data_IF_231318644659
#
_entry.id   IF_231318644659
#
_cell.length_a   1.000
_cell.length_b   1.000
_cell.length_c   1.000
_cell.angle_alpha   90.00
_cell.angle_beta   90.00
_cell.angle_gamma   90.00
#
_symmetry.space_group_name_H-M   'P 1'
#
loop_
_entity.id
_entity.type
_entity.pdbx_description
1 polymer ?
#
# COMPACT_ATOMS: atom_id res chain seq x y z
N UNK A 1 -50.68 2.35 15.88
CA UNK A 1 -49.45 1.45 16.84
C UNK A 1 -49.24 2.42 17.50
N UNK A 2 -48.78 2.01 19.16
CA UNK A 2 -48.15 3.08 20.04
C UNK A 2 -47.07 3.89 19.67
N UNK A 3 -47.15 5.43 20.28
CA UNK A 3 -45.81 5.97 19.86
C UNK A 3 -44.47 5.05 20.83
N UNK A 4 -44.72 4.52 21.78
CA UNK A 4 -43.29 3.95 22.10
C UNK A 4 -42.87 2.96 21.26
N UNK A 5 -43.95 2.02 20.79
CA UNK A 5 -43.29 1.14 19.51
C UNK A 5 -42.43 1.47 18.09
N UNK A 6 -43.02 3.19 17.86
CA UNK A 6 -42.71 3.70 17.02
C UNK A 6 -41.49 4.39 17.02
N UNK A 7 -40.44 4.27 18.41
CA UNK A 7 -39.60 5.28 19.06
C UNK A 7 -38.85 3.65 19.07
N UNK A 8 -39.09 2.81 19.28
CA UNK A 8 -38.20 1.04 19.11
C UNK A 8 -37.68 1.30 18.00
N UNK A 9 -38.83 1.18 16.90
CA UNK A 9 -38.51 0.93 15.88
C UNK A 9 -37.42 2.02 15.41
N UNK A 10 -37.35 3.09 15.48
CA UNK A 10 -36.61 3.93 14.81
C UNK A 10 -35.26 4.16 15.44
N UNK A 11 -35.21 4.03 16.78
CA UNK A 11 -33.92 3.63 17.50
C UNK A 11 -33.35 2.41 16.83
N UNK A 12 -34.06 1.09 16.51
CA UNK A 12 -33.39 -0.22 16.01
C UNK A 12 -33.09 0.32 14.99
N UNK A 13 -33.50 0.91 14.22
CA UNK A 13 -33.12 1.16 12.65
C UNK A 13 -31.93 2.07 12.33
N UNK A 14 -31.90 2.90 13.34
CA UNK A 14 -30.86 3.83 13.46
C UNK A 14 -29.54 3.20 14.13
N UNK A 15 -29.68 2.42 15.05
CA UNK A 15 -28.45 1.38 15.59
C UNK A 15 -27.79 0.36 14.43
N UNK A 16 -28.80 -0.23 13.51
CA UNK A 16 -28.58 -0.86 12.43
C UNK A 16 -27.33 -0.06 11.03
N UNK A 17 -27.81 0.98 11.07
CA UNK A 17 -27.78 1.71 10.22
C UNK A 17 -26.13 2.24 10.08
N UNK A 18 -25.76 2.80 11.37
CA UNK A 18 -24.84 3.13 12.16
C UNK A 18 -23.86 1.22 11.97
N UNK A 19 -24.04 0.54 12.40
CA UNK A 19 -23.62 -0.72 12.65
C UNK A 19 -22.96 -0.91 10.99
N UNK A 20 -23.76 -1.01 10.18
CA UNK A 20 -23.69 -1.16 9.16
C UNK A 20 -22.65 -0.01 8.17
N UNK A 21 -22.74 1.23 8.78
CA UNK A 21 -21.99 2.07 8.27
C UNK A 21 -20.40 2.09 8.30
N UNK A 22 -20.27 1.86 10.09
CA UNK A 22 -18.70 1.02 10.77
C UNK A 22 -18.40 -0.08 9.93
N UNK A 23 -19.03 -0.99 9.81
CA UNK A 23 -18.39 -2.17 8.73
C UNK A 23 -18.23 -2.29 7.68
N UNK A 24 -19.04 -1.49 7.08
CA UNK A 24 -18.53 -0.85 5.51
C UNK A 24 -17.19 -0.21 5.49
N UNK A 25 -17.17 0.60 6.92
CA UNK A 25 -15.93 1.62 6.83
C UNK A 25 -14.68 0.66 7.08
N UNK A 26 -14.51 -0.14 7.83
CA UNK A 26 -13.46 -1.03 8.13
C UNK A 26 -13.03 -2.38 7.10
N UNK A 27 -14.19 -2.07 6.13
CA UNK A 27 -13.99 -3.41 4.98
C UNK A 27 -13.49 -2.78 3.66
N UNK A 28 -13.76 -1.43 3.76
CA UNK A 28 -13.31 -0.35 2.31
C UNK A 28 -11.78 -0.11 2.91
N UNK A 29 -11.33 -0.18 3.68
CA UNK A 29 -9.90 0.26 4.28
C UNK A 29 -9.36 -0.41 3.86
N UNK A 30 -9.55 -1.88 4.22
CA UNK A 30 -8.16 -2.48 3.02
C UNK A 30 -7.79 -2.62 2.01
N UNK A 31 -9.03 -2.53 1.32
CA UNK A 31 -8.96 -2.42 -0.27
C UNK A 31 -8.29 -0.99 -0.94
N UNK A 32 -8.18 -0.18 -0.09
CA UNK A 32 -7.92 1.16 -0.23
C UNK A 32 -5.86 0.64 0.19
N UNK A 33 -5.84 0.15 1.04
CA UNK A 33 -4.30 -0.03 1.20
C UNK A 33 -3.48 -0.77 0.62
N UNK A 34 -4.13 -2.05 0.01
CA UNK A 34 -2.80 -3.06 -1.14
C UNK A 34 -2.95 -2.13 -2.19
N UNK A 35 -4.12 -1.04 -2.76
CA UNK A 35 -4.07 -0.29 -3.91
C UNK A 35 -3.00 0.69 -3.70
N UNK A 36 -2.67 1.58 -3.02
CA UNK A 36 -1.65 2.60 -2.46
C UNK A 36 -0.43 2.22 -2.68
N UNK A 37 -0.80 0.70 -1.58
CA UNK A 37 0.71 -0.43 -1.69
C UNK A 37 1.17 -0.62 -3.35
N UNK A 38 0.51 -0.85 -3.93
CA UNK A 38 1.27 -1.14 -5.31
C UNK A 38 1.06 -0.54 -6.19
N UNK A 39 0.59 1.30 -6.42
CA UNK A 39 1.07 1.99 -7.36
C UNK A 39 2.49 2.62 -6.38
N UNK A 40 2.45 2.51 -5.31
CA UNK A 40 4.04 3.11 -4.72
C UNK A 40 5.19 2.52 -5.05
N UNK A 41 4.90 1.47 -4.84
CA UNK A 41 6.13 0.24 -4.43
C UNK A 41 6.58 -0.43 -5.81
N UNK A 42 6.16 0.15 -6.87
CA UNK A 42 6.54 -0.65 -8.06
C UNK A 42 6.41 0.82 -9.52
N UNK A 43 7.84 0.44 -10.29
CA UNK A 43 8.50 1.83 -11.13
C UNK A 43 7.18 1.23 -11.91
N UNK A 44 6.53 1.85 -13.22
CA UNK A 44 5.60 2.02 -14.33
C UNK A 44 6.42 1.68 -15.13
N UNK A 45 7.71 1.93 -15.70
CA UNK A 45 8.53 1.96 -16.65
C UNK A 45 9.10 0.32 -17.07
N UNK A 46 9.50 -0.05 -15.21
CA UNK A 46 10.59 -1.31 -15.19
C UNK A 46 9.84 -2.58 -14.52
N UNK A 47 8.64 -2.24 -13.97
CA UNK A 47 8.02 -3.17 -13.42
C UNK A 47 8.55 -3.13 -12.18
N UNK A 48 10.12 -2.74 -12.30
CA UNK A 48 11.03 -3.04 -10.67
C UNK A 48 10.82 -2.32 -9.77
N UNK A 49 11.06 -2.44 -8.73
CA UNK A 49 10.63 -1.59 -7.02
C UNK A 49 11.14 -0.20 -7.23
N UNK A 50 10.17 0.07 -6.79
CA UNK A 50 10.58 2.25 -6.92
C UNK A 50 11.76 2.60 -5.78
N UNK A 51 12.23 3.68 -6.53
CA UNK A 51 13.70 4.08 -5.45
C UNK A 51 13.08 3.62 -3.84
N UNK A 52 11.88 4.65 -3.55
CA UNK A 52 11.29 4.57 -2.77
C UNK A 52 11.29 3.01 -1.72
N UNK A 53 10.66 2.40 -2.57
CA UNK A 53 10.11 0.94 -1.66
C UNK A 53 11.52 -0.06 -1.32
N UNK A 54 12.76 -0.06 -2.85
CA UNK A 54 14.43 -0.93 -2.51
C UNK A 54 14.72 0.06 -1.13
N UNK A 55 14.90 1.09 -1.35
CA UNK A 55 15.50 1.74 0.20
C UNK A 55 15.12 1.22 1.72
N UNK A 56 13.57 0.96 1.49
CA UNK A 56 13.18 -0.05 2.29
C UNK A 56 13.51 -1.22 2.44
N UNK A 57 13.61 -1.80 1.45
CA UNK A 57 14.52 -3.47 1.78
C UNK A 57 15.81 -3.58 1.97
N UNK A 58 16.40 -2.47 1.57
CA UNK A 58 17.87 -2.34 1.70
C UNK A 58 18.34 -1.98 3.85
N UNK A 59 16.98 -1.04 4.00
CA UNK A 59 17.06 -0.92 5.86
C UNK A 59 16.88 -2.69 6.31
N UNK A 60 15.75 -2.93 5.74
CA UNK A 60 15.25 -4.91 6.12
C UNK A 60 16.68 -5.19 5.83
N UNK A 61 17.66 -5.77 5.19
CA UNK A 61 18.23 -6.42 5.16
C UNK A 61 19.68 -6.10 5.87
N UNK A 62 19.67 -4.72 5.63
CA UNK A 62 20.51 -4.41 7.07
C UNK A 62 20.47 -4.89 8.50
N UNK A 63 19.28 -4.13 8.78
CA UNK A 63 18.95 -4.76 10.51
C UNK A 63 18.86 -6.54 10.41
N UNK A 64 18.91 -7.62 9.10
CA UNK A 64 19.00 -8.62 8.94
C UNK A 64 20.68 -8.92 9.42
N UNK A 65 21.29 -8.58 8.51
CA UNK A 65 22.99 -8.45 8.73
C UNK A 65 23.19 -8.35 10.04
N UNK A 66 22.80 -7.39 10.52
CA UNK A 66 23.35 -6.88 12.10
C UNK A 66 22.49 -7.90 13.26
N UNK A 67 21.45 -8.64 12.93
CA UNK A 67 20.60 -9.72 13.42
C UNK A 67 21.57 -10.89 13.86
N UNK A 68 21.80 -11.60 12.34
CA UNK A 68 22.12 -12.95 11.87
C UNK A 68 23.48 -12.82 11.99
N UNK A 69 24.11 -11.87 11.60
CA UNK A 69 25.65 -11.76 11.11
C UNK A 69 26.20 -11.96 9.80
N UNK A 70 24.92 -12.84 9.00
CA UNK A 70 25.14 -13.01 7.86
C UNK A 70 25.11 -11.55 6.54
N UNK A 71 26.60 -11.61 6.25
CA UNK A 71 26.90 -10.60 5.03
C UNK A 71 25.67 -10.21 4.15
N UNK A 72 25.41 -9.05 3.50
CA UNK A 72 24.46 -8.73 2.68
C UNK A 72 25.27 -8.05 1.97
N UNK A 73 24.90 -7.39 0.02
CA UNK A 73 25.97 -7.18 -0.98
C UNK A 73 25.08 -6.26 -1.86
N UNK A 74 25.33 -5.27 -1.86
CA UNK A 74 24.22 -4.04 -2.84
C UNK A 74 25.08 -4.54 -4.50
N UNK A 75 24.42 -4.44 -5.39
CA UNK A 75 24.79 -4.50 -6.86
C UNK A 75 24.25 -3.07 -7.48
N UNK A 76 25.15 -1.80 -7.39
CA UNK A 76 24.50 -0.87 -8.67
C UNK A 76 24.77 -1.06 -9.97
N UNK A 77 23.89 -0.87 -10.34
CA UNK A 77 23.80 -1.14 -12.04
C UNK A 77 23.51 0.12 -13.49
N UNK A 78 23.95 0.72 -14.27
CA UNK A 78 23.88 1.43 -14.47
C UNK A 78 23.91 0.90 -16.17
N UNK A 79 23.10 2.32 -16.88
CA UNK A 79 23.15 1.84 -18.39
C UNK A 79 24.08 3.15 -19.82
N UNK A 80 25.62 2.48 -19.68
CA UNK A 80 25.98 3.27 -20.24
C UNK A 80 25.58 4.26 -21.78
N UNK A 81 25.66 5.51 -21.80
CA UNK A 81 25.28 6.87 -22.48
C UNK A 81 23.76 6.45 -23.09
N UNK A 82 22.94 6.33 -22.04
CA UNK A 82 21.83 5.67 -21.90
C UNK A 82 21.16 6.96 -22.57
N UNK A 83 21.68 8.93 -22.58
CA UNK A 83 21.44 9.78 -23.05
C UNK A 83 21.46 9.86 -24.73
N UNK A 84 22.81 9.26 -25.38
CA UNK A 84 22.71 8.90 -26.57
C UNK A 84 21.81 8.01 -27.37
N UNK A 85 21.52 7.26 -26.67
CA UNK A 85 20.32 5.98 -27.19
C UNK A 85 19.34 6.59 -27.21
N UNK A 86 18.78 7.03 -26.27
CA UNK A 86 17.18 7.98 -25.88
C UNK A 86 17.86 9.56 -27.18
N UNK A 87 18.47 10.48 -27.18
CA UNK A 87 18.54 11.52 -28.03
C UNK A 87 19.17 10.68 -29.56
N UNK A 88 19.02 9.49 -30.05
CA UNK A 88 18.99 8.41 -31.14
C UNK A 88 17.39 8.06 -31.86
N UNK A 89 17.07 7.40 -30.44
CA UNK A 89 15.47 6.68 -31.06
C UNK A 89 14.52 7.46 -30.83
N UNK A 90 14.54 8.76 -29.84
CA UNK A 90 13.33 9.57 -29.78
C UNK A 90 12.73 8.98 -28.08
#
# INVERSE_FOLDING_TARGET
MPAETMIGVIAALCALAAGGAAMSFFAGVDESVAYVVKETNFDKLTGLLSRQAMVGKIADAASETIRTGEPVFLIDIDIDRFKQINDAIG
#
